data_IF_032172487283
#
_entry.id   IF_032172487283
#
_cell.length_a   1.000
_cell.length_b   1.000
_cell.length_c   1.000
_cell.angle_alpha   90.00
_cell.angle_beta   90.00
_cell.angle_gamma   90.00
#
_symmetry.space_group_name_H-M   'P 1'
#
loop_
_entity.id
_entity.type
_entity.pdbx_description
1 polymer ?
#
# COMPACT_ATOMS: atom_id res chain seq x y z
N UNK A 1 -35.83 65.90 -68.39
CA UNK A 1 -35.90 65.64 -67.13
C UNK A 1 -34.91 65.30 -66.79
N UNK A 2 -34.54 65.69 -65.22
CA UNK A 2 -33.46 65.11 -64.71
C UNK A 2 -34.35 64.05 -63.00
N UNK A 3 -33.21 63.71 -62.22
CA UNK A 3 -31.79 63.04 -62.36
C UNK A 3 -31.32 62.04 -61.48
N UNK A 4 -30.00 61.51 -61.43
CA UNK A 4 -29.85 60.57 -61.11
C UNK A 4 -29.60 60.67 -59.14
N UNK A 5 -29.72 59.52 -58.47
CA UNK A 5 -29.04 59.71 -57.34
C UNK A 5 -29.16 58.42 -56.21
N UNK A 6 -28.08 58.36 -55.63
CA UNK A 6 -27.41 57.04 -55.00
C UNK A 6 -27.90 57.02 -53.82
N UNK A 7 -28.56 56.50 -52.92
CA UNK A 7 -28.70 56.14 -51.70
C UNK A 7 -28.25 55.22 -50.31
N UNK A 8 -27.66 54.95 -49.53
CA UNK A 8 -27.41 53.88 -48.79
C UNK A 8 -28.27 53.76 -47.15
N UNK A 9 -27.77 52.90 -46.79
CA UNK A 9 -28.12 52.44 -44.99
C UNK A 9 -29.03 52.08 -44.78
N UNK A 10 -29.39 50.95 -43.89
CA UNK A 10 -28.59 50.33 -42.42
C UNK A 10 -29.26 49.08 -41.86
N UNK A 11 -28.55 48.45 -41.46
CA UNK A 11 -28.63 47.08 -40.43
C UNK A 11 -28.89 47.67 -39.16
N UNK A 12 -30.02 47.18 -38.40
CA UNK A 12 -30.78 47.37 -37.40
C UNK A 12 -29.90 45.76 -36.27
N UNK A 13 -28.90 45.90 -35.73
CA UNK A 13 -28.40 44.85 -34.33
C UNK A 13 -29.43 45.21 -32.89
N UNK A 14 -30.55 44.40 -32.75
CA UNK A 14 -30.82 44.20 -30.84
C UNK A 14 -30.03 43.31 -30.47
N UNK A 15 -28.91 44.22 -29.50
CA UNK A 15 -28.09 43.62 -28.46
C UNK A 15 -28.77 43.29 -26.87
N UNK A 16 -29.14 42.20 -27.34
CA UNK A 16 -29.63 41.51 -25.72
C UNK A 16 -28.32 41.97 -24.61
N UNK A 17 -28.78 42.63 -23.86
CA UNK A 17 -28.00 42.53 -22.69
C UNK A 17 -27.82 40.93 -21.68
N UNK A 18 -26.44 41.02 -22.19
CA UNK A 18 -25.93 39.76 -21.10
C UNK A 18 -26.23 40.03 -19.33
N UNK A 19 -26.06 39.56 -18.88
CA UNK A 19 -26.15 39.59 -17.50
C UNK A 19 -24.41 40.22 -17.32
N UNK A 20 -24.01 40.64 -16.13
CA UNK A 20 -22.84 41.15 -15.87
C UNK A 20 -21.94 40.60 -15.81
N UNK A 21 -20.37 40.47 -16.16
CA UNK A 21 -19.53 39.18 -16.26
C UNK A 21 -19.08 39.10 -15.27
N UNK A 22 -19.33 40.12 -13.97
CA UNK A 22 -18.77 40.47 -12.61
C UNK A 22 -20.10 38.94 -11.80
N UNK A 23 -21.05 39.24 -12.07
CA UNK A 23 -21.83 37.92 -11.32
C UNK A 23 -21.80 36.77 -11.93
N UNK A 24 -21.68 36.39 -13.06
CA UNK A 24 -21.31 35.14 -13.54
C UNK A 24 -19.48 34.87 -13.26
N UNK A 25 -18.90 35.58 -12.94
CA UNK A 25 -17.52 35.34 -12.12
C UNK A 25 -17.51 34.84 -10.47
N UNK A 26 -18.68 35.37 -9.57
CA UNK A 26 -18.76 35.29 -8.48
C UNK A 26 -19.47 34.09 -8.62
N UNK A 27 -20.43 34.00 -9.62
CA UNK A 27 -21.06 32.32 -9.29
C UNK A 27 -20.20 31.29 -9.28
N UNK A 28 -19.25 31.68 -10.35
CA UNK A 28 -18.17 30.41 -10.71
C UNK A 28 -17.16 30.46 -9.81
N UNK A 29 -16.64 31.49 -8.78
CA UNK A 29 -16.10 31.59 -7.79
C UNK A 29 -16.81 30.85 -6.47
N UNK A 30 -18.58 31.24 -6.33
CA UNK A 30 -19.25 30.92 -5.62
C UNK A 30 -19.18 29.08 -5.62
N UNK A 31 -19.48 28.34 -7.11
CA UNK A 31 -19.49 27.26 -6.97
C UNK A 31 -18.31 26.49 -7.08
N UNK A 32 -16.94 27.10 -7.44
CA UNK A 32 -15.82 26.42 -7.21
C UNK A 32 -15.66 26.62 -5.41
N UNK A 33 -15.90 27.69 -5.01
CA UNK A 33 -15.63 27.59 -3.46
C UNK A 33 -16.81 26.64 -2.92
N UNK A 34 -17.77 26.39 -3.01
CA UNK A 34 -18.69 25.08 -2.51
C UNK A 34 -18.04 24.04 -3.07
N UNK A 35 -17.58 23.63 -4.60
CA UNK A 35 -16.83 22.25 -4.99
C UNK A 35 -15.67 22.11 -3.93
N UNK A 36 -14.57 23.21 -3.75
CA UNK A 36 -13.67 22.88 -2.25
C UNK A 36 -14.35 22.72 -1.33
N UNK A 37 -15.35 23.10 -0.75
CA UNK A 37 -15.91 23.37 0.54
C UNK A 37 -16.53 21.61 0.55
N UNK A 38 -16.90 21.04 -0.29
CA UNK A 38 -17.47 19.69 -0.67
C UNK A 38 -16.33 18.87 -0.80
N UNK A 39 -15.11 19.58 -1.35
CA UNK A 39 -14.36 18.64 -1.38
C UNK A 39 -13.07 18.45 0.32
N UNK A 40 -14.04 19.18 1.06
CA UNK A 40 -13.22 18.25 2.50
C UNK A 40 -13.65 17.10 2.04
N UNK A 41 -12.89 15.98 2.29
CA UNK A 41 -13.71 14.26 1.31
C UNK A 41 -14.20 13.70 2.81
N UNK A 42 -15.03 12.86 2.46
CA UNK A 42 -15.75 12.04 3.35
C UNK A 42 -14.77 11.63 4.80
N UNK A 43 -13.64 10.85 4.01
CA UNK A 43 -12.65 10.86 4.97
C UNK A 43 -11.88 12.03 5.66
N UNK A 44 -12.35 13.19 5.59
CA UNK A 44 -11.36 14.09 6.01
C UNK A 44 -11.90 14.25 7.74
N UNK A 45 -13.56 13.61 7.38
CA UNK A 45 -13.93 13.58 8.72
C UNK A 45 -13.73 12.84 9.32
N UNK A 46 -13.82 11.46 8.80
CA UNK A 46 -13.26 10.16 9.28
C UNK A 46 -11.53 9.83 10.29
N UNK A 47 -10.77 10.23 9.01
CA UNK A 47 -9.50 10.23 9.27
C UNK A 47 -8.75 11.74 9.32
N UNK A 48 -7.60 11.81 10.28
CA UNK A 48 -6.72 13.30 10.16
C UNK A 48 -5.44 12.63 9.47
N UNK A 49 -5.06 13.13 8.57
CA UNK A 49 -3.66 13.30 7.69
C UNK A 49 -2.33 12.76 8.98
N UNK A 50 -2.00 12.16 8.46
CA UNK A 50 -0.68 10.92 9.66
C UNK A 50 -1.18 9.94 9.74
N UNK A 51 -2.53 9.54 10.07
CA UNK A 51 -3.14 8.39 10.21
C UNK A 51 -2.30 7.19 9.89
N UNK A 52 -2.38 6.16 11.00
CA UNK A 52 -1.87 4.91 10.34
C UNK A 52 -3.14 3.97 9.62
N UNK A 53 -3.61 4.26 8.94
CA UNK A 53 -4.52 2.86 8.36
C UNK A 53 -4.25 1.41 8.33
N UNK A 54 -5.58 1.04 8.93
CA UNK A 54 -4.86 -0.85 8.23
C UNK A 54 -6.72 -0.85 7.65
N UNK A 55 -6.38 -2.51 6.87
CA UNK A 55 -7.38 -2.58 6.09
C UNK A 55 -6.94 -4.76 6.38
N UNK A 56 -7.79 -4.75 6.49
CA UNK A 56 -7.69 -6.34 6.74
C UNK A 56 -8.09 -7.22 5.42
N UNK A 57 -7.12 -8.04 5.15
CA UNK A 57 -7.18 -9.18 3.82
C UNK A 57 -7.66 -10.26 4.29
N UNK A 58 -7.82 -11.30 3.38
CA UNK A 58 -7.66 -12.66 3.37
C UNK A 58 -6.88 -13.33 4.46
N UNK A 59 -5.33 -13.04 4.06
CA UNK A 59 -4.14 -13.51 4.46
C UNK A 59 -3.52 -12.61 5.23
N UNK A 60 -3.45 -11.46 5.49
CA UNK A 60 -2.70 -10.44 5.89
C UNK A 60 -3.18 -9.04 6.39
N UNK A 61 -3.17 -8.47 6.85
CA UNK A 61 -3.32 -6.55 7.18
C UNK A 61 -2.91 -5.89 6.27
N UNK A 62 -3.19 -5.07 5.67
CA UNK A 62 -2.31 -4.42 4.70
C UNK A 62 -2.59 -2.47 5.65
N UNK A 63 -1.47 -1.84 5.23
CA UNK A 63 -1.43 -0.71 5.97
C UNK A 63 -1.07 0.53 4.77
N UNK A 64 -1.41 1.56 5.26
CA UNK A 64 -1.11 2.92 4.75
C UNK A 64 -1.15 4.03 5.82
N UNK A 65 -0.84 4.84 4.95
CA UNK A 65 -0.88 6.72 5.86
C UNK A 65 -1.18 7.55 5.42
N UNK A 66 -2.95 8.07 6.32
CA UNK A 66 -3.50 8.52 5.68
C UNK A 66 -2.68 10.57 5.30
N UNK A 67 -3.23 10.63 4.14
CA UNK A 67 -2.78 12.07 3.64
C UNK A 67 -3.27 13.08 3.22
N UNK A 68 -4.78 13.00 3.97
CA UNK A 68 -5.80 14.22 3.61
C UNK A 68 -5.92 13.98 2.09
N UNK A 69 -7.55 14.71 1.94
CA UNK A 69 -8.19 14.62 1.10
C UNK A 69 -8.15 12.94 -0.29
N UNK A 70 -8.80 12.45 0.34
CA UNK A 70 -8.91 11.13 -0.16
C UNK A 70 -7.95 10.73 -0.58
N UNK A 71 -6.59 10.49 -0.17
CA UNK A 71 -5.43 9.92 -0.44
C UNK A 71 -4.61 8.75 0.45
N UNK A 72 -4.48 8.09 -0.17
CA UNK A 72 -3.44 7.17 1.19
C UNK A 72 -1.85 7.02 0.26
N UNK A 73 -1.07 6.84 1.26
CA UNK A 73 0.45 6.73 0.97
C UNK A 73 0.57 4.89 1.58
N UNK A 74 0.82 3.89 0.54
CA UNK A 74 0.96 2.88 0.40
C UNK A 74 1.82 1.49 0.03
N UNK A 75 2.80 1.21 0.56
CA UNK A 75 3.82 0.18 -0.27
C UNK A 75 3.34 -0.87 -0.80
N UNK A 76 3.40 -1.38 -1.82
CA UNK A 76 2.64 -2.43 -2.17
C UNK A 76 4.02 -3.24 -3.14
N UNK A 77 3.57 -4.55 -3.22
CA UNK A 77 4.74 -5.34 -4.16
C UNK A 77 4.39 -5.39 -5.46
N UNK A 78 4.72 -4.26 -6.47
CA UNK A 78 4.54 -4.35 -7.25
C UNK A 78 5.61 -3.94 -8.34
N UNK A 79 5.12 -5.28 -9.30
CA UNK A 79 6.56 -5.53 -10.43
C UNK A 79 5.94 -4.42 -11.83
N UNK A 80 4.91 -3.47 -11.93
CA UNK A 80 4.89 -3.17 -13.08
C UNK A 80 5.21 -1.27 -13.55
N UNK A 81 5.36 -1.15 -12.19
CA UNK A 81 6.75 0.41 -12.68
C UNK A 81 7.85 -0.10 -13.10
N UNK A 82 8.32 -1.26 -12.79
CA UNK A 82 9.55 -2.02 -13.22
C UNK A 82 10.18 -2.13 -14.69
N UNK A 83 8.54 -2.61 -15.24
CA UNK A 83 8.29 -3.50 -16.52
C UNK A 83 7.60 -2.17 -17.27
N UNK A 84 7.58 -1.40 -16.95
CA UNK A 84 6.57 -0.44 -18.15
C UNK A 84 6.73 0.83 -17.33
N UNK A 85 6.61 2.22 -18.42
CA UNK A 85 6.70 3.20 -17.80
C UNK A 85 5.19 4.01 -17.82
N UNK A 86 3.88 3.32 -18.28
CA UNK A 86 3.11 4.19 -18.57
C UNK A 86 1.97 4.04 -17.17
N UNK A 87 2.26 5.30 -17.40
CA UNK A 87 1.18 5.75 -15.85
C UNK A 87 0.35 5.65 -15.65
N UNK A 88 -0.83 5.18 -16.68
CA UNK A 88 -2.31 4.49 -16.56
C UNK A 88 -2.36 3.38 -16.36
N UNK A 89 -1.55 2.41 -17.13
CA UNK A 89 -1.45 0.99 -16.47
C UNK A 89 -0.62 0.86 -15.13
N UNK A 90 0.18 1.16 -14.91
CA UNK A 90 0.33 1.32 -13.40
C UNK A 90 -0.51 1.98 -12.16
N UNK A 91 -1.40 2.89 -12.50
CA UNK A 91 -2.72 3.66 -12.05
C UNK A 91 -3.92 2.06 -11.73
N UNK A 92 -3.76 1.10 -12.89
CA UNK A 92 -5.00 -0.05 -12.63
C UNK A 92 -4.78 -0.53 -11.63
N UNK A 93 -6.29 -1.13 -11.22
CA UNK A 93 -6.16 -2.24 -10.19
C UNK A 93 -5.06 -3.49 -10.21
N UNK A 94 -4.29 -3.33 -9.15
CA UNK A 94 -3.41 -4.28 -8.68
C UNK A 94 -4.20 -6.12 -8.50
N UNK A 95 -3.71 -6.48 -9.60
CA UNK A 95 -4.27 -7.92 -9.70
C UNK A 95 -3.27 -8.87 -8.76
N UNK A 96 -3.67 -9.93 -8.16
CA UNK A 96 -3.02 -10.99 -7.65
C UNK A 96 -1.80 -11.57 -8.18
N UNK A 97 -1.80 -11.59 -9.24
CA UNK A 97 -0.60 -11.97 -9.98
C UNK A 97 0.46 -11.11 -9.99
N UNK A 98 0.08 -9.54 -10.37
CA UNK A 98 1.30 -8.59 -10.27
C UNK A 98 1.49 -8.60 -8.93
N UNK A 99 1.27 -8.42 -7.63
CA UNK A 99 1.62 -8.85 -6.55
C UNK A 99 2.40 -10.07 -6.09
N UNK A 100 2.27 -11.28 -6.12
CA UNK A 100 2.82 -11.98 -6.37
C UNK A 100 4.44 -12.43 -6.96
N UNK A 101 4.13 -11.99 -8.12
CA UNK A 101 5.38 -11.00 -9.39
C UNK A 101 6.65 -10.04 -8.66
N UNK A 102 5.76 -9.38 -7.95
CA UNK A 102 6.56 -8.39 -7.22
C UNK A 102 7.38 -9.07 -6.38
N UNK A 103 6.39 -9.68 -5.05
CA UNK A 103 7.18 -10.34 -4.30
C UNK A 103 8.10 -11.20 -4.59
N UNK A 104 8.50 -12.00 -5.69
CA UNK A 104 9.15 -12.83 -6.01
C UNK A 104 10.43 -12.40 -6.66
N UNK A 105 10.30 -11.06 -7.68
CA UNK A 105 11.07 -10.43 -8.20
C UNK A 105 11.82 -9.21 -7.51
N UNK A 106 11.33 -9.42 -5.67
CA UNK A 106 11.84 -8.08 -4.79
C UNK A 106 11.40 -6.75 -5.38
N UNK A 107 10.30 -6.97 -6.23
CA UNK A 107 10.31 -5.18 -6.84
C UNK A 107 8.79 -4.64 -5.76
N UNK A 108 9.06 -3.42 -5.41
CA UNK A 108 7.69 -2.62 -4.74
C UNK A 108 7.99 -1.00 -5.57
N UNK A 109 6.76 -0.73 -5.21
CA UNK A 109 6.52 0.72 -5.29
C UNK A 109 5.51 1.92 -4.05
N UNK A 110 5.78 2.48 -3.54
CA UNK A 110 5.38 3.17 -2.13
C UNK A 110 4.62 4.41 -3.10
N UNK A 111 3.24 4.17 -3.10
CA UNK A 111 2.27 4.76 -3.95
C UNK A 111 1.47 6.00 -3.36
N UNK A 112 0.55 6.81 -3.76
CA UNK A 112 -0.68 7.50 -3.20
C UNK A 112 -1.58 6.79 -3.90
N UNK A 113 -2.72 6.22 -3.84
CA UNK A 113 -3.84 6.13 -4.23
C UNK A 113 -5.28 6.48 -3.40
N UNK A 114 -6.46 6.21 -4.22
CA UNK A 114 -7.99 6.92 -3.36
C UNK A 114 -8.14 5.77 -2.38
N UNK A 115 -8.67 6.73 -1.53
CA UNK A 115 -9.27 5.83 0.06
C UNK A 115 -9.68 4.14 -0.21
N UNK A 116 -10.49 4.86 -1.27
CA UNK A 116 -11.37 3.88 -1.65
C UNK A 116 -10.37 2.72 -2.73
N UNK A 117 -9.76 2.51 -3.49
CA UNK A 117 -8.73 1.57 -4.03
C UNK A 117 -7.87 0.98 -2.94
N UNK A 118 -7.49 2.00 -2.21
CA UNK A 118 -6.49 1.35 -0.98
C UNK A 118 -7.28 0.70 0.12
N UNK A 119 -9.11 0.55 0.29
CA UNK A 119 -10.07 0.18 0.55
C UNK A 119 -10.45 -1.59 0.00
N UNK A 120 -10.04 -1.50 -1.15
CA UNK A 120 -10.99 -2.74 -1.88
C UNK A 120 -11.58 -3.30 -1.48
N UNK A 121 -12.93 -2.47 -1.01
CA UNK A 121 -14.20 -3.13 -0.95
C UNK A 121 -14.06 -3.32 1.05
N UNK A 122 -12.82 -3.66 1.26
CA UNK A 122 -12.89 -3.69 2.73
C UNK A 122 -13.33 -2.61 3.74
N UNK A 123 -13.37 -2.61 5.13
CA UNK A 123 -13.47 -1.89 5.80
C UNK A 123 -12.03 -1.25 6.31
N UNK A 124 -11.54 -0.47 6.50
CA UNK A 124 -10.56 0.52 7.39
C UNK A 124 -10.74 0.89 8.56
N UNK A 125 -9.28 0.35 9.44
CA UNK A 125 -9.31 0.97 10.36
C UNK A 125 -8.07 1.79 11.02
N UNK A 126 -8.19 2.40 12.19
CA UNK A 126 -7.59 3.32 12.26
C UNK A 126 -6.73 2.76 13.37
N UNK A 127 -5.03 2.39 13.11
CA UNK A 127 -4.05 1.57 14.10
C UNK A 127 -4.30 1.91 15.92
N UNK A 128 -4.62 1.07 16.83
CA UNK A 128 -4.40 1.32 17.53
C UNK A 128 -3.43 1.40 18.49
N UNK A 129 -1.91 1.44 17.98
CA UNK A 129 -0.47 0.86 18.07
C UNK A 129 0.26 1.84 18.90
N UNK A 130 -0.19 3.09 18.95
CA UNK A 130 0.22 4.12 19.37
C UNK A 130 0.00 4.35 21.04
N UNK A 131 -0.79 3.17 21.23
CA UNK A 131 -1.46 2.71 22.92
C UNK A 131 -0.87 1.77 23.04
N UNK A 132 0.19 0.82 22.76
CA UNK A 132 1.22 -0.63 22.46
C UNK A 132 2.25 -0.16 22.43
N UNK A 133 2.63 0.74 22.03
CA UNK A 133 3.95 0.60 21.03
C UNK A 133 4.57 1.90 22.59
N UNK A 134 5.71 1.31 22.92
CA UNK A 134 6.53 1.89 24.02
C UNK A 134 7.45 2.87 23.44
N UNK A 135 7.49 3.50 22.16
CA UNK A 135 8.37 4.79 21.29
C UNK A 135 6.71 5.38 21.22
N UNK A 136 7.55 7.14 21.87
CA UNK A 136 6.63 8.05 21.03
C UNK A 136 6.20 8.10 19.73
N UNK A 137 5.07 7.90 19.59
CA UNK A 137 4.51 8.67 18.15
C UNK A 137 4.94 9.90 17.72
N UNK A 138 5.04 10.29 16.34
CA UNK A 138 5.82 11.40 15.93
C UNK A 138 4.58 12.37 15.72
N UNK A 139 4.47 13.50 15.47
CA UNK A 139 3.32 14.48 14.88
C UNK A 139 2.94 13.69 13.78
N UNK A 140 1.16 14.09 13.98
CA UNK A 140 0.84 13.53 12.72
C UNK A 140 0.85 14.12 11.14
N UNK A 141 1.48 15.25 11.14
CA UNK A 141 1.91 16.06 9.99
C UNK A 141 3.38 15.78 9.63
N UNK A 142 3.90 15.12 10.30
CA UNK A 142 5.42 15.03 10.24
C UNK A 142 5.47 13.22 9.82
N UNK A 143 4.54 12.70 10.05
CA UNK A 143 4.26 11.11 9.71
C UNK A 143 3.87 11.17 8.02
N UNK A 144 2.92 12.46 7.94
CA UNK A 144 2.37 12.36 6.60
C UNK A 144 3.58 13.07 5.37
N UNK A 145 4.21 14.09 5.74
CA UNK A 145 5.52 14.35 5.08
C UNK A 145 6.21 13.50 4.90
N UNK A 146 6.48 12.73 5.51
CA UNK A 146 7.45 11.55 5.39
C UNK A 146 7.15 10.38 4.73
N UNK A 147 6.06 10.35 4.98
CA UNK A 147 5.67 8.89 3.89
C UNK A 147 5.17 9.67 2.24
N UNK A 148 5.24 10.95 2.33
CA UNK A 148 5.18 11.69 0.73
C UNK A 148 6.46 11.74 0.37
N UNK A 149 7.82 11.73 1.39
CA UNK A 149 8.92 11.80 0.64
C UNK A 149 9.57 10.51 0.33
N UNK A 150 8.77 9.48 0.69
CA UNK A 150 9.18 7.98 0.52
C UNK A 150 8.98 7.44 -0.78
N UNK A 151 7.53 8.14 -1.61
CA UNK A 151 7.48 7.85 -2.86
C UNK A 151 8.26 7.61 -3.91
N UNK A 152 8.10 6.31 -4.18
CA UNK A 152 8.95 5.10 -5.23
C UNK A 152 9.16 4.27 -5.85
N UNK A 153 9.85 4.04 -6.25
CA UNK A 153 10.12 2.45 -6.66
C UNK A 153 11.08 2.14 -5.20
N UNK A 154 10.77 0.84 -4.59
CA UNK A 154 11.73 0.33 -3.66
C UNK A 154 11.41 -1.03 -3.58
N UNK A 155 12.69 -2.04 -3.29
CA UNK A 155 13.09 -3.25 -3.18
C UNK A 155 12.14 -3.50 -2.12
N UNK A 156 11.00 -4.58 -2.35
CA UNK A 156 10.26 -4.81 -1.62
C UNK A 156 10.45 -6.47 -0.93
N UNK A 157 10.28 -6.64 0.10
CA UNK A 157 10.85 -8.01 1.00
C UNK A 157 9.54 -8.38 2.08
N UNK A 158 8.58 -9.13 1.57
CA UNK A 158 7.70 -9.69 2.16
C UNK A 158 8.08 -10.12 3.84
N UNK A 159 9.33 -10.37 4.31
CA UNK A 159 9.73 -10.51 6.09
C UNK A 159 10.21 -9.14 6.20
N UNK A 160 10.98 -8.75 5.30
CA UNK A 160 12.20 -7.40 5.98
C UNK A 160 11.51 -5.95 5.47
N UNK A 161 10.92 -5.58 4.42
CA UNK A 161 10.44 -4.71 4.26
C UNK A 161 9.64 -4.56 3.66
N UNK A 162 8.10 -4.88 4.23
CA UNK A 162 6.87 -4.55 3.34
C UNK A 162 5.78 -3.52 4.00
N UNK A 163 4.61 -3.45 3.84
CA UNK A 163 4.07 -2.42 4.09
C UNK A 163 3.89 -2.07 5.69
N UNK A 164 3.73 -3.01 6.27
CA UNK A 164 3.82 -2.40 7.78
C UNK A 164 5.34 -1.90 8.33
N UNK A 165 6.23 -2.65 7.57
CA UNK A 165 7.70 -1.89 7.76
C UNK A 165 7.46 -0.43 7.78
N UNK A 166 6.88 -0.56 6.51
CA UNK A 166 7.31 0.91 6.03
C UNK A 166 5.84 2.20 6.50
N UNK A 167 4.91 1.94 7.38
CA UNK A 167 3.93 2.43 7.97
C UNK A 167 4.55 2.76 9.45
N UNK A 168 5.10 1.79 10.15
CA UNK A 168 6.32 1.76 11.52
C UNK A 168 7.01 2.86 11.50
N UNK A 169 8.10 2.90 10.27
CA UNK A 169 8.85 3.90 9.88
C UNK A 169 8.64 5.37 9.84
N UNK A 170 7.45 5.44 9.41
CA UNK A 170 6.91 6.84 9.37
C UNK A 170 6.00 7.25 10.42
N UNK A 171 5.50 6.41 11.50
CA UNK A 171 4.79 6.78 12.21
C UNK A 171 5.81 6.54 14.07
N UNK A 172 6.33 6.11 13.96
CA UNK A 172 7.50 5.86 15.05
C UNK A 172 9.08 5.63 14.73
N UNK A 173 9.81 6.14 13.50
CA UNK A 173 10.77 5.68 13.30
C UNK A 173 11.27 4.61 13.31
N UNK A 174 11.02 3.36 13.61
CA UNK A 174 11.27 1.87 13.55
C UNK A 174 10.67 0.96 12.31
N UNK A 175 11.58 0.23 11.98
CA UNK A 175 11.45 -0.86 10.68
C UNK A 175 11.43 -2.00 11.30
N UNK A 176 10.00 -1.98 12.07
CA UNK A 176 9.48 -3.64 12.54
C UNK A 176 8.15 -4.04 11.75
N UNK A 177 8.10 -4.99 11.52
CA UNK A 177 6.34 -6.09 11.68
C UNK A 177 5.86 -6.86 12.40
N UNK A 178 4.73 -6.67 13.28
CA UNK A 178 4.12 -7.42 13.87
C UNK A 178 3.84 -8.97 13.18
N UNK A 179 3.54 -8.72 12.14
CA UNK A 179 2.92 -10.00 11.09
C UNK A 179 3.98 -11.12 10.83
N UNK A 180 4.86 -10.13 10.21
CA UNK A 180 6.65 -11.31 9.89
C UNK A 180 6.86 -11.76 11.69
N UNK A 181 6.56 -11.26 12.92
CA UNK A 181 7.20 -11.85 13.72
C UNK A 181 6.31 -13.20 14.14
N UNK A 182 5.13 -12.92 14.67
CA UNK A 182 4.15 -13.82 14.52
C UNK A 182 3.95 -14.85 13.34
N UNK A 183 4.53 -14.91 12.61
CA UNK A 183 4.29 -15.66 10.97
C UNK A 183 5.58 -16.61 11.38
N UNK A 184 6.64 -16.13 11.51
CA UNK A 184 8.34 -16.41 12.11
C UNK A 184 8.09 -17.29 12.79
N UNK A 185 7.41 -16.54 14.11
CA UNK A 185 7.10 -17.66 15.09
C UNK A 185 6.10 -19.20 15.18
N UNK A 186 5.82 -18.85 14.23
CA UNK A 186 4.48 -19.64 14.03
C UNK A 186 5.02 -20.95 13.18
N UNK A 187 6.07 -20.59 11.84
CA UNK A 187 6.77 -21.53 11.52
C UNK A 187 8.08 -21.77 12.32
N UNK A 188 8.33 -21.92 12.97
CA UNK A 188 9.04 -21.98 13.88
C UNK A 188 8.82 -22.98 15.02
N UNK A 189 7.55 -22.50 15.38
CA UNK A 189 6.79 -23.62 16.26
C UNK A 189 6.57 -24.42 15.80
N UNK A 190 6.11 -24.57 14.15
CA UNK A 190 5.77 -25.87 13.14
C UNK A 190 6.51 -26.82 13.10
N UNK A 191 7.75 -26.04 12.37
CA UNK A 191 9.02 -26.86 12.25
C UNK A 191 10.06 -27.28 13.01
N UNK A 192 9.97 -26.73 14.25
CA UNK A 192 11.24 -26.80 15.16
C UNK A 192 10.27 -27.44 16.42
N UNK A 193 9.48 -28.59 16.37
CA UNK A 193 8.80 -29.31 17.46
C UNK A 193 9.58 -30.67 17.51
N UNK A 194 9.24 -30.88 18.85
CA UNK A 194 9.82 -32.21 19.37
C UNK A 194 9.02 -33.63 18.19
N UNK A 195 8.25 -33.25 17.67
CA UNK A 195 7.31 -34.21 16.82
C UNK A 195 7.88 -34.00 15.32
N UNK A 196 8.63 -33.09 15.14
CA UNK A 196 8.91 -32.96 13.94
C UNK A 196 10.33 -33.49 13.94
N UNK A 197 11.17 -33.39 14.99
CA UNK A 197 12.66 -34.08 15.03
C UNK A 197 12.57 -35.80 15.48
N UNK A 198 11.13 -36.07 16.14
CA UNK A 198 11.43 -37.47 15.91
C UNK A 198 10.69 -38.37 14.78
N UNK A 199 9.57 -37.78 13.60
CA UNK A 199 9.73 -38.02 11.98
C UNK A 199 10.61 -37.56 11.39
N UNK A 200 11.07 -37.02 11.53
CA UNK A 200 12.39 -36.62 10.57
C UNK A 200 13.74 -37.58 10.93
N UNK A 201 13.55 -38.39 12.27
CA UNK A 201 14.31 -39.19 12.33
C UNK A 201 14.23 -40.63 12.05
N UNK A 202 12.60 -40.32 11.92
CA UNK A 202 12.20 -41.83 11.49
C UNK A 202 12.53 -41.87 9.98
N UNK A 203 11.69 -40.61 9.56
CA UNK A 203 12.31 -40.69 7.35
C UNK A 203 13.16 -40.64 7.53
N UNK A 204 14.55 -40.06 8.22
CA UNK A 204 16.48 -40.24 7.16
C UNK A 204 16.47 -41.78 8.13
N UNK A 205 16.04 -42.20 8.88
CA UNK A 205 16.51 -43.95 9.18
C UNK A 205 15.71 -44.84 8.35
N UNK A 206 14.13 -44.68 7.74
CA UNK A 206 13.91 -45.31 6.61
C UNK A 206 14.73 -44.96 5.25
N UNK A 207 15.10 -43.91 5.11
CA UNK A 207 15.70 -43.93 3.78
C UNK A 207 16.84 -44.41 3.31
N UNK A 208 17.60 -43.99 5.04
CA UNK A 208 19.54 -45.07 5.44
C UNK A 208 19.03 -46.53 4.90
N UNK A 209 17.72 -46.80 5.45
CA UNK A 209 17.90 -48.50 5.47
C UNK A 209 17.58 -48.81 3.68
N UNK A 210 16.92 -48.04 3.13
CA UNK A 210 16.09 -48.46 1.77
C UNK A 210 17.29 -47.93 0.83
N UNK A 211 18.38 -47.27 1.02
CA UNK A 211 19.46 -47.02 0.23
C UNK A 211 20.47 -48.04 0.21
N UNK A 212 20.43 -48.68 1.25
CA UNK A 212 21.49 -49.64 1.53
C UNK A 212 22.73 -49.37 1.55
N UNK A 213 23.25 -48.37 1.64
CA UNK A 213 24.52 -47.40 1.44
C UNK A 213 24.57 -46.51 2.97
N UNK A 214 25.18 -47.00 3.60
CA UNK A 214 26.10 -46.13 5.19
C UNK A 214 27.06 -45.61 4.91
N UNK A 215 27.03 -44.71 3.85
CA UNK A 215 28.31 -43.84 4.40
C UNK A 215 28.43 -43.24 5.65
N UNK A 216 29.42 -42.72 6.20
CA UNK A 216 29.47 -42.09 7.33
C UNK A 216 29.13 -40.64 7.83
N UNK A 217 28.85 -40.15 6.43
CA UNK A 217 28.73 -38.92 6.40
C UNK A 217 27.26 -38.68 6.30
N UNK A 218 25.74 -40.07 5.69
CA UNK A 218 25.15 -40.41 5.85
C UNK A 218 24.33 -40.59 6.58
N UNK A 219 24.96 -41.33 7.81
CA UNK A 219 24.56 -42.06 8.88
C UNK A 219 24.65 -40.90 10.21
N UNK A 220 26.42 -39.86 9.68
CA UNK A 220 26.02 -38.73 10.64
C UNK A 220 24.82 -37.97 10.42
N UNK A 221 24.02 -37.26 9.41
CA UNK A 221 23.29 -36.44 9.08
C UNK A 221 22.10 -37.06 9.31
N UNK A 222 21.91 -38.31 9.46
CA UNK A 222 20.33 -38.95 9.50
C UNK A 222 20.16 -38.50 11.44
N UNK A 223 21.41 -38.68 12.33
CA UNK A 223 21.63 -38.34 13.36
C UNK A 223 21.79 -36.91 14.04
N UNK A 224 22.47 -36.23 13.43
CA UNK A 224 22.80 -34.60 13.47
C UNK A 224 21.19 -33.99 12.94
N UNK A 225 20.61 -33.99 12.26
CA UNK A 225 19.33 -33.05 12.13
C UNK A 225 18.16 -33.02 12.64
N UNK A 226 17.74 -34.32 13.13
CA UNK A 226 16.65 -34.49 13.73
C UNK A 226 17.54 -33.93 15.45
N UNK A 227 18.70 -34.00 15.72
CA UNK A 227 18.96 -33.67 17.08
C UNK A 227 19.02 -31.98 16.73
N UNK A 228 19.58 -31.54 16.05
CA UNK A 228 19.14 -30.01 15.84
C UNK A 228 17.87 -29.66 16.20
N UNK A 229 16.92 -29.94 15.15
CA UNK A 229 15.42 -30.10 15.34
C UNK A 229 15.11 -30.19 16.59
N UNK A 230 15.65 -31.01 16.99
CA UNK A 230 15.07 -31.27 18.75
C UNK A 230 15.85 -30.15 19.55
N UNK A 231 17.00 -29.95 19.73
CA UNK A 231 17.43 -29.03 20.39
C UNK A 231 17.36 -27.51 20.18
N UNK A 232 16.62 -26.93 19.04
CA UNK A 232 15.81 -25.90 18.45
C UNK A 232 14.64 -25.36 19.27
N UNK A 233 13.93 -26.67 19.71
CA UNK A 233 12.32 -26.97 20.01
C UNK A 233 12.02 -26.67 21.20
#
# INVERSE_FOLDING_TARGET
MFPLQLLALTAVSTATLAPPQEEQEKKKQEVEKKKQEVEKSRYDVMFRRGDLLEVPRTLFTHFGIYLGGDRVAHFIPDILPVVSSDQFRIKQVVTNTRLILGVLAKCGSIRVDSVEDFAYGSEILVNPMDRMCSRAALQEEDVACRAEKLLGNVEYSLLWYNCEHYVMYCRYGTVMSFQTFQFCKTVRKLLLSRRVAKATALLLLCLLLYLGAASVGLVLLTALLPFIIWMAA
#
